data_IF_116760927438
#
_entry.id   IF_116760927438
#
_cell.length_a   1.000
_cell.length_b   1.000
_cell.length_c   1.000
_cell.angle_alpha   90.00
_cell.angle_beta   90.00
_cell.angle_gamma   90.00
#
_symmetry.space_group_name_H-M   'P 1'
#
loop_
_entity.id
_entity.type
_entity.pdbx_description
1 polymer ?
#
# COMPACT_ATOMS: atom_id res chain seq x y z
N UNK A 1 28.59 71.57 -22.39
CA UNK A 1 28.12 71.90 -20.95
C UNK A 1 26.80 70.97 -20.89
N UNK A 2 26.38 70.08 -20.33
CA UNK A 2 24.64 69.80 -20.13
C UNK A 2 24.20 71.25 -18.91
N UNK A 3 23.01 71.48 -19.03
CA UNK A 3 22.41 72.54 -18.70
C UNK A 3 21.50 71.98 -17.23
N UNK A 4 22.43 72.19 -16.27
CA UNK A 4 22.15 71.63 -14.50
C UNK A 4 20.66 71.60 -14.57
N UNK A 5 19.73 72.41 -14.48
CA UNK A 5 18.32 72.67 -14.82
C UNK A 5 17.66 71.58 -14.86
N UNK A 6 18.05 70.59 -16.64
CA UNK A 6 17.36 69.39 -17.15
C UNK A 6 17.77 68.07 -16.22
N UNK A 7 18.65 68.26 -15.22
CA UNK A 7 19.03 67.13 -14.22
C UNK A 7 18.10 67.16 -13.14
N UNK A 8 18.07 68.26 -12.63
CA UNK A 8 16.26 68.31 -11.55
C UNK A 8 15.41 68.52 -12.14
N UNK A 9 14.94 68.50 -13.10
CA UNK A 9 13.50 68.49 -13.50
C UNK A 9 13.28 66.45 -14.23
N UNK A 10 14.33 66.05 -14.64
CA UNK A 10 13.96 64.40 -14.59
C UNK A 10 13.85 63.90 -13.04
N UNK A 11 14.87 64.22 -12.09
CA UNK A 11 14.70 63.44 -11.07
C UNK A 11 13.55 63.83 -10.50
N UNK A 12 13.00 65.05 -10.47
CA UNK A 12 11.44 65.24 -9.92
C UNK A 12 10.53 64.36 -10.50
N UNK A 13 10.37 64.43 -11.99
CA UNK A 13 9.41 63.42 -12.90
C UNK A 13 9.57 61.94 -12.59
N UNK A 14 10.75 61.60 -12.33
CA UNK A 14 11.13 60.21 -11.88
C UNK A 14 10.49 59.33 -10.72
N UNK A 15 10.38 60.50 -9.31
CA UNK A 15 10.12 60.25 -8.15
C UNK A 15 8.77 60.59 -7.74
N UNK A 16 8.21 61.17 -8.87
CA UNK A 16 6.57 61.55 -8.77
C UNK A 16 6.20 60.03 -9.83
N UNK A 17 6.70 59.80 -10.46
CA UNK A 17 6.31 58.29 -11.27
C UNK A 17 6.49 57.06 -10.44
N UNK A 18 7.29 57.12 -9.74
CA UNK A 18 7.18 56.23 -8.44
C UNK A 18 6.06 56.38 -7.21
N UNK A 19 5.98 57.45 -6.98
CA UNK A 19 4.30 57.81 -5.99
C UNK A 19 3.70 57.28 -6.49
N UNK A 20 3.39 57.58 -8.15
CA UNK A 20 2.35 56.99 -8.48
C UNK A 20 2.33 55.71 -8.43
N UNK A 21 3.09 54.72 -8.87
CA UNK A 21 2.99 53.90 -8.92
C UNK A 21 2.73 52.65 -7.42
N UNK A 22 3.60 53.43 -5.88
CA UNK A 22 3.12 52.88 -4.83
C UNK A 22 1.44 53.49 -4.67
N UNK A 23 1.08 54.54 -5.14
CA UNK A 23 -0.33 54.56 -5.29
C UNK A 23 -1.30 53.65 -5.36
N UNK A 24 -0.93 52.35 -6.52
CA UNK A 24 -1.69 51.62 -7.42
C UNK A 24 -1.82 50.59 -7.14
N UNK A 25 -1.24 49.91 -5.23
CA UNK A 25 -1.86 49.02 -4.91
C UNK A 25 -3.47 49.13 -4.83
N UNK A 26 -4.03 48.31 -5.52
CA UNK A 26 -5.32 47.97 -6.00
C UNK A 26 -5.87 46.85 -4.79
N UNK A 27 -7.12 47.89 -4.36
CA UNK A 27 -7.74 46.67 -2.97
C UNK A 27 -8.42 45.50 -4.40
N UNK A 28 -7.67 44.40 -4.43
CA UNK A 28 -8.21 43.41 -4.59
C UNK A 28 -9.47 42.75 -3.61
N UNK A 29 -10.79 43.37 -4.59
CA UNK A 29 -11.73 42.59 -2.91
C UNK A 29 -11.53 40.93 -2.73
N UNK A 30 -11.05 40.81 -1.51
CA UNK A 30 -11.13 39.38 -1.40
C UNK A 30 -11.92 38.92 -1.77
N UNK A 31 -11.91 37.67 -2.80
CA UNK A 31 -13.06 37.03 -2.84
C UNK A 31 -13.95 36.12 -2.24
N UNK A 32 -15.34 36.32 -2.21
CA UNK A 32 -15.73 34.87 -0.91
C UNK A 32 -15.43 33.51 -1.23
N UNK A 33 -14.54 33.13 -0.43
CA UNK A 33 -13.84 32.35 -0.67
C UNK A 33 -15.05 30.70 -0.61
N UNK A 34 -16.16 30.29 -0.97
CA UNK A 34 -16.98 29.24 -1.13
C UNK A 34 -16.59 28.43 -1.85
N UNK A 35 -15.17 28.00 -1.97
CA UNK A 35 -15.48 26.51 -2.76
C UNK A 35 -15.32 25.35 -1.88
N UNK A 36 -15.31 23.93 -2.35
CA UNK A 36 -16.50 23.16 -1.66
C UNK A 36 -15.59 22.45 -0.68
N UNK A 37 -16.37 21.67 0.52
CA UNK A 37 -16.12 20.87 0.78
C UNK A 37 -16.31 19.67 -0.08
N UNK A 38 -15.68 18.49 -0.54
CA UNK A 38 -15.17 17.47 -0.66
C UNK A 38 -14.09 16.74 -0.77
N UNK A 39 -13.11 16.03 -0.13
CA UNK A 39 -13.25 14.97 0.29
C UNK A 39 -13.15 13.89 -0.76
N UNK A 40 -11.87 13.11 -0.50
CA UNK A 40 -11.84 11.78 -0.83
C UNK A 40 -11.17 11.33 0.45
N UNK A 41 -11.42 9.69 1.01
CA UNK A 41 -12.88 8.54 -0.07
C UNK A 41 -12.62 7.67 1.35
N UNK A 42 -13.70 6.79 1.69
CA UNK A 42 -14.12 5.89 2.56
C UNK A 42 -12.95 4.41 2.17
N UNK A 43 -12.87 4.16 3.21
CA UNK A 43 -12.97 3.08 3.73
C UNK A 43 -13.69 2.17 3.10
N UNK A 44 -12.88 0.69 2.96
CA UNK A 44 -13.75 -0.50 2.39
C UNK A 44 -14.19 -1.38 3.45
N UNK A 45 -15.20 -2.16 3.92
CA UNK A 45 -16.04 -2.24 1.94
C UNK A 45 -17.64 -2.66 2.34
N UNK A 46 -17.78 -2.84 1.12
CA UNK A 46 -19.59 -3.62 1.72
C UNK A 46 -19.27 -4.69 -0.04
N UNK A 47 -18.70 -5.06 -1.02
CA UNK A 47 -18.43 -6.53 -1.54
C UNK A 47 -17.21 -6.44 -2.27
N UNK A 48 -16.65 -7.63 -1.60
CA UNK A 48 -15.23 -8.18 -2.02
C UNK A 48 -14.42 -9.57 -1.38
N UNK A 49 -14.24 -9.77 0.44
CA UNK A 49 -14.79 -8.92 1.76
C UNK A 49 -13.79 -8.48 2.35
N UNK A 50 -13.88 -7.37 3.07
CA UNK A 50 -12.83 -7.23 4.38
C UNK A 50 -11.65 -6.89 3.83
N UNK A 51 -11.13 -6.02 4.32
CA UNK A 51 -9.32 -5.21 4.86
C UNK A 51 -9.62 -4.42 5.48
N UNK A 52 -8.68 -4.18 6.59
CA UNK A 52 -8.33 -3.12 6.95
C UNK A 52 -6.82 -3.47 7.57
N UNK A 53 -5.88 -2.44 7.54
CA UNK A 53 -4.45 -2.26 8.54
C UNK A 53 -4.68 -2.26 9.80
N UNK A 54 -3.70 -3.15 10.48
CA UNK A 54 -3.62 -2.75 11.93
C UNK A 54 -3.33 -1.09 12.31
N UNK A 55 -2.46 -0.80 10.92
CA UNK A 55 -2.01 0.63 11.09
C UNK A 55 -3.31 1.73 10.42
N UNK A 56 -4.24 2.38 11.35
CA UNK A 56 -5.16 3.44 10.92
C UNK A 56 -4.31 4.44 10.95
N UNK A 57 -3.56 5.19 10.06
CA UNK A 57 -3.70 6.48 10.29
C UNK A 57 -4.20 7.77 9.60
N UNK A 58 -4.76 8.41 11.00
CA UNK A 58 -5.92 8.87 10.47
C UNK A 58 -5.30 10.68 10.32
N UNK A 59 -5.86 11.39 8.90
CA UNK A 59 -5.04 12.39 8.19
C UNK A 59 -6.55 13.48 8.14
N UNK A 60 -5.90 14.62 8.30
CA UNK A 60 -6.58 15.99 7.95
C UNK A 60 -6.21 16.77 7.58
N UNK A 61 -6.62 17.63 6.29
CA UNK A 61 -6.51 18.74 6.17
C UNK A 61 -6.86 20.05 7.06
N UNK A 62 -6.03 20.37 7.78
CA UNK A 62 -6.37 21.66 8.50
C UNK A 62 -5.53 22.92 8.42
N UNK A 63 -6.17 24.05 7.67
CA UNK A 63 -5.43 25.31 6.92
C UNK A 63 -5.70 26.54 7.92
N UNK A 64 -5.10 27.11 8.46
CA UNK A 64 -3.32 27.35 8.32
C UNK A 64 -2.92 26.60 9.41
N UNK A 65 -1.68 26.58 9.46
CA UNK A 65 -0.59 25.58 10.33
C UNK A 65 -1.00 26.46 11.64
N UNK A 66 -1.17 25.11 12.80
CA UNK A 66 -1.35 25.51 14.30
C UNK A 66 -0.37 26.87 14.90
N UNK A 67 -1.34 27.42 15.31
CA UNK A 67 -0.07 28.80 15.71
C UNK A 67 0.26 28.50 17.47
N UNK A 68 1.24 29.06 17.72
CA UNK A 68 1.75 28.94 19.02
C UNK A 68 0.98 28.93 20.23
N UNK A 69 1.08 27.61 21.00
CA UNK A 69 -0.41 27.17 21.98
C UNK A 69 -1.23 26.83 21.56
N UNK A 70 -1.09 26.12 20.00
CA UNK A 70 -2.48 24.78 20.02
C UNK A 70 -2.08 23.94 19.29
N UNK A 71 -3.03 22.88 19.45
CA UNK A 71 -2.84 21.58 19.54
C UNK A 71 -4.11 20.94 18.94
N UNK A 72 -3.67 19.99 17.72
CA UNK A 72 -5.21 18.96 17.51
C UNK A 72 -5.55 17.82 18.46
N UNK A 73 -6.82 18.37 18.83
CA UNK A 73 -7.49 16.88 19.24
C UNK A 73 -8.17 16.40 18.83
N UNK A 74 -8.25 14.98 18.84
CA UNK A 74 -8.16 13.32 17.76
C UNK A 74 -9.44 13.21 18.48
N UNK A 75 -10.97 13.05 18.33
CA UNK A 75 -11.69 12.30 19.43
C UNK A 75 -12.27 10.60 17.93
N UNK A 76 -12.07 9.57 18.92
CA UNK A 76 -11.98 8.40 18.15
C UNK A 76 -13.25 7.54 19.19
N UNK A 77 -14.41 6.98 18.51
CA UNK A 77 -15.30 6.27 19.12
C UNK A 77 -15.85 5.28 18.41
N UNK A 78 -16.50 3.78 19.16
CA UNK A 78 -17.01 3.09 18.50
C UNK A 78 -18.46 2.62 19.41
N UNK A 79 -19.33 2.81 17.92
CA UNK A 79 -20.66 3.00 18.05
C UNK A 79 -21.38 3.53 19.62
N UNK A 80 -21.84 3.22 20.61
CA UNK A 80 -22.35 3.99 21.82
C UNK A 80 -21.57 4.17 22.92
N UNK A 81 -19.68 3.76 22.70
CA UNK A 81 -18.95 3.80 23.18
C UNK A 81 -18.43 4.88 24.27
N UNK A 82 -17.80 5.09 24.91
CA UNK A 82 -17.01 6.51 25.40
C UNK A 82 -16.06 6.58 24.50
N UNK A 83 -16.06 7.71 24.29
CA UNK A 83 -14.81 8.82 22.92
C UNK A 83 -13.38 8.61 23.73
N UNK A 84 -12.80 8.59 22.87
CA UNK A 84 -11.42 8.39 23.61
C UNK A 84 -10.77 9.63 22.80
N UNK A 85 -9.97 10.58 23.57
CA UNK A 85 -9.74 11.71 23.07
C UNK A 85 -8.02 11.62 22.74
N UNK A 86 -7.26 11.92 22.08
CA UNK A 86 -5.90 12.18 21.97
C UNK A 86 -5.40 13.28 21.51
N UNK A 87 -4.15 14.36 21.62
CA UNK A 87 -3.82 15.30 21.30
C UNK A 87 -2.33 15.19 20.61
N UNK A 88 -2.44 15.80 19.31
CA UNK A 88 -0.83 15.81 18.54
C UNK A 88 -0.63 16.85 18.12
N UNK A 89 0.46 17.09 17.08
CA UNK A 89 0.69 18.76 16.85
C UNK A 89 0.78 18.22 15.05
N UNK A 90 0.74 16.82 15.17
CA UNK A 90 1.09 16.44 13.42
C UNK A 90 -0.11 16.50 13.01
N UNK A 91 -0.65 16.72 11.64
CA UNK A 91 -1.52 16.29 11.22
C UNK A 91 -2.30 15.17 10.66
N UNK A 92 -1.54 14.49 11.46
CA UNK A 92 -1.68 13.26 11.12
C UNK A 92 -2.10 12.11 12.50
N UNK A 93 -2.43 11.45 12.69
CA UNK A 93 -2.65 10.22 14.00
C UNK A 93 -2.47 8.55 13.78
N UNK A 94 -1.81 8.05 14.08
CA UNK A 94 -1.95 6.31 14.16
C UNK A 94 -3.21 6.09 15.18
N UNK A 95 -3.93 5.69 14.70
CA UNK A 95 -5.30 4.98 15.71
C UNK A 95 -4.89 4.10 16.35
N UNK A 96 -4.01 3.09 15.73
CA UNK A 96 -4.19 1.92 16.65
C UNK A 96 -4.53 1.76 17.74
N UNK A 97 -3.71 1.61 18.52
CA UNK A 97 -3.98 2.15 19.87
C UNK A 97 -5.19 2.53 20.63
N UNK A 98 -5.76 3.77 19.73
CA UNK A 98 -7.05 4.10 20.18
C UNK A 98 -7.79 2.95 20.19
N UNK A 99 -8.04 3.28 18.68
CA UNK A 99 -9.21 1.90 18.28
C UNK A 99 -8.56 0.29 18.67
N UNK A 100 -7.71 -0.35 19.30
CA UNK A 100 -7.41 -1.47 19.77
C UNK A 100 -7.96 -1.35 21.38
N UNK A 101 -7.80 -0.36 22.20
CA UNK A 101 -8.49 -0.15 23.64
C UNK A 101 -9.49 -0.31 23.52
N UNK A 102 -10.61 -0.40 22.23
CA UNK A 102 -11.87 -0.45 23.10
C UNK A 102 -12.25 -1.96 22.78
N UNK A 103 -11.05 -2.99 22.76
CA UNK A 103 -10.98 -4.40 22.58
C UNK A 103 -11.84 -5.31 21.28
N UNK A 104 -12.97 -4.34 20.42
CA UNK A 104 -13.40 -4.61 19.30
C UNK A 104 -12.76 -5.41 18.08
N UNK A 105 -12.91 -5.98 17.50
CA UNK A 105 -12.72 -7.23 16.38
C UNK A 105 -12.91 -6.58 15.31
N UNK A 106 -14.10 -6.34 15.03
CA UNK A 106 -14.60 -6.13 13.49
C UNK A 106 -15.92 -4.51 13.85
N UNK A 107 -15.68 -3.58 13.18
CA UNK A 107 -16.63 -2.34 13.27
C UNK A 107 -16.31 -1.24 12.80
N UNK A 108 -17.34 -0.39 12.78
CA UNK A 108 -17.08 1.14 12.57
C UNK A 108 -16.70 2.25 13.57
N UNK A 109 -15.83 2.86 13.68
CA UNK A 109 -15.06 3.78 14.43
C UNK A 109 -15.32 5.07 13.72
N UNK A 110 -16.21 5.78 14.45
CA UNK A 110 -16.43 7.17 14.49
C UNK A 110 -15.33 8.10 14.73
N UNK A 111 -14.93 9.41 14.10
CA UNK A 111 -13.98 10.20 14.85
C UNK A 111 -14.26 11.58 14.24
N UNK A 112 -13.45 12.64 15.13
CA UNK A 112 -13.63 14.28 14.25
C UNK A 112 -12.36 14.70 14.90
N UNK A 113 -11.83 15.91 14.45
CA UNK A 113 -10.42 16.59 14.93
C UNK A 113 -10.74 18.09 15.06
N UNK A 114 -10.49 18.85 16.16
CA UNK A 114 -10.49 20.22 16.36
C UNK A 114 -8.94 20.74 16.60
N UNK A 115 -9.01 21.62 16.53
CA UNK A 115 -7.97 22.36 17.01
C UNK A 115 -8.33 22.93 18.29
N UNK A 116 -7.62 22.91 19.46
CA UNK A 116 -7.64 23.74 20.82
C UNK A 116 -6.25 24.28 21.22
N UNK A 117 -6.86 25.41 22.19
CA UNK A 117 -5.51 26.01 22.65
C UNK A 117 -5.04 25.70 23.93
N UNK A 118 -3.91 26.02 24.25
CA UNK A 118 -3.60 25.77 25.72
C UNK A 118 -2.65 26.68 26.00
N UNK A 119 -3.22 25.75 27.56
CA UNK A 119 -2.91 27.13 28.86
C UNK A 119 -1.31 27.16 28.76
N UNK A 120 -0.55 28.36 29.23
CA UNK A 120 0.68 28.24 29.44
C UNK A 120 1.54 27.14 30.44
N UNK A 121 0.65 26.41 31.31
CA UNK A 121 1.04 24.85 31.67
C UNK A 121 0.93 23.55 31.02
N UNK A 122 0.54 23.83 29.28
CA UNK A 122 0.09 22.93 27.90
C UNK A 122 -1.57 22.49 28.61
N UNK A 123 -2.20 22.37 30.02
CA UNK A 123 -3.69 22.34 29.44
C UNK A 123 -4.24 23.22 28.40
N UNK A 124 -5.87 22.40 28.74
CA UNK A 124 -6.82 22.50 27.59
C UNK A 124 -7.15 24.41 28.42
N UNK A 125 -7.07 25.19 27.64
CA UNK A 125 -7.72 26.93 27.69
C UNK A 125 -8.97 26.60 27.07
N UNK A 126 -8.99 26.88 25.93
CA UNK A 126 -10.08 26.92 24.67
C UNK A 126 -10.00 26.24 23.76
N UNK A 127 -11.34 26.57 23.05
CA UNK A 127 -11.42 25.78 21.53
C UNK A 127 -10.51 26.90 20.64
N UNK A 128 -9.88 26.24 19.48
CA UNK A 128 -9.05 27.08 18.84
C UNK A 128 -10.29 27.02 17.18
N UNK A 129 -11.17 25.68 17.30
CA UNK A 129 -11.80 25.78 16.08
C UNK A 129 -13.05 25.14 16.42
N UNK A 130 -14.12 24.83 15.75
CA UNK A 130 -15.36 23.86 15.72
C UNK A 130 -14.44 22.58 15.52
N UNK A 131 -14.97 21.54 15.61
CA UNK A 131 -14.72 20.26 15.29
C UNK A 131 -15.28 19.89 14.23
N UNK A 132 -14.53 19.22 13.42
CA UNK A 132 -14.73 18.76 12.02
C UNK A 132 -16.10 18.11 11.99
N UNK A 133 -16.66 17.77 11.02
CA UNK A 133 -17.36 17.20 10.60
C UNK A 133 -16.80 15.54 11.11
N UNK A 134 -18.38 14.26 11.43
CA UNK A 134 -17.48 13.52 11.62
C UNK A 134 -16.98 12.38 10.34
N UNK A 135 -16.24 11.47 10.84
CA UNK A 135 -15.50 10.61 10.09
C UNK A 135 -15.70 9.60 10.80
N UNK A 136 -15.99 8.58 9.67
CA UNK A 136 -15.80 7.23 9.95
C UNK A 136 -14.35 6.12 9.11
N UNK A 137 -14.07 5.40 9.83
CA UNK A 137 -13.33 4.24 9.56
C UNK A 137 -13.55 2.75 10.24
N UNK A 138 -13.81 2.10 9.13
CA UNK A 138 -13.96 0.55 9.49
C UNK A 138 -12.80 0.02 9.73
N UNK A 139 -12.84 -0.89 11.24
CA UNK A 139 -11.66 -1.60 11.13
C UNK A 139 -12.13 -3.20 11.22
N UNK A 140 -11.43 -4.00 10.69
CA UNK A 140 -11.61 -5.48 10.31
C UNK A 140 -10.04 -6.15 10.93
N UNK A 141 -10.45 -6.67 12.40
CA UNK A 141 -9.25 -7.23 12.90
C UNK A 141 -9.06 -9.14 12.48
N UNK A 142 -8.31 -9.04 11.90
CA UNK A 142 -8.26 -10.35 11.16
C UNK A 142 -8.17 -11.50 12.03
N UNK A 143 -9.38 -12.26 11.91
CA UNK A 143 -9.22 -13.50 13.00
C UNK A 143 -8.00 -14.27 12.34
N UNK A 144 -6.91 -14.54 12.88
CA UNK A 144 -6.08 -15.67 12.60
C UNK A 144 -6.31 -17.24 11.99
N UNK A 145 -5.81 -17.41 10.78
CA UNK A 145 -6.42 -18.81 10.01
C UNK A 145 -5.62 -20.12 11.39
N UNK A 146 -6.99 -20.55 11.77
CA UNK A 146 -6.47 -21.60 12.73
C UNK A 146 -5.40 -22.56 12.09
N UNK A 147 -4.06 -23.01 12.95
CA UNK A 147 -3.56 -24.07 12.06
C UNK A 147 -3.75 -25.08 11.92
N UNK A 148 -3.48 -26.13 10.98
CA UNK A 148 -3.90 -27.23 10.51
C UNK A 148 -3.18 -28.23 11.89
N UNK A 149 -4.08 -29.01 12.77
CA UNK A 149 -3.52 -30.08 14.01
C UNK A 149 -2.12 -30.75 13.07
N UNK A 150 -1.21 -30.91 13.62
CA UNK A 150 0.16 -31.65 13.01
C UNK A 150 -0.46 -32.58 12.50
N UNK A 151 -0.95 -33.57 13.05
CA UNK A 151 -1.01 -35.28 12.64
C UNK A 151 -1.81 -35.02 10.98
N UNK A 152 -2.41 -33.90 10.75
CA UNK A 152 -3.41 -33.54 9.65
C UNK A 152 -2.43 -32.48 8.63
N UNK A 153 -1.82 -32.36 8.95
CA UNK A 153 -0.61 -31.17 7.69
C UNK A 153 -0.13 -32.38 6.94
N UNK A 154 0.52 -31.54 5.72
CA UNK A 154 1.34 -32.16 4.60
C UNK A 154 2.37 -32.75 5.09
N UNK A 155 2.75 -33.53 4.09
CA UNK A 155 4.68 -33.64 4.53
C UNK A 155 4.82 -32.27 3.98
N UNK A 156 5.06 -31.82 3.33
CA UNK A 156 5.92 -30.32 3.26
C UNK A 156 5.68 -29.56 4.05
N UNK A 157 4.92 -29.58 4.81
CA UNK A 157 4.87 -28.64 6.29
C UNK A 157 4.93 -28.75 7.37
N UNK A 158 5.03 -30.24 7.45
CA UNK A 158 6.23 -31.29 8.47
C UNK A 158 7.47 -30.62 8.57
N UNK A 159 8.32 -31.03 7.56
CA UNK A 159 9.23 -31.03 6.75
C UNK A 159 9.41 -29.91 7.69
N UNK A 160 8.96 -28.58 7.03
CA UNK A 160 9.15 -27.22 7.49
C UNK A 160 9.76 -26.72 8.65
N UNK A 161 8.37 -26.98 9.64
CA UNK A 161 8.02 -27.54 10.93
C UNK A 161 9.40 -27.97 11.61
N UNK A 162 9.93 -28.69 10.80
CA UNK A 162 11.07 -29.57 11.85
C UNK A 162 12.23 -29.11 12.34
N UNK A 163 12.64 -27.46 12.31
CA UNK A 163 13.15 -26.67 13.04
C UNK A 163 12.32 -26.02 14.48
N UNK A 164 12.99 -25.65 15.21
CA UNK A 164 12.37 -23.90 16.05
C UNK A 164 12.54 -22.73 15.09
N UNK A 165 11.97 -21.91 14.88
CA UNK A 165 12.05 -20.72 14.40
C UNK A 165 12.24 -19.45 15.46
N UNK A 166 12.81 -18.22 15.12
CA UNK A 166 13.14 -17.33 16.61
C UNK A 166 12.40 -16.15 16.25
N UNK A 167 11.76 -16.26 14.50
CA UNK A 167 10.53 -15.30 14.39
C UNK A 167 9.73 -15.88 13.12
N UNK A 168 7.86 -15.23 13.22
CA UNK A 168 6.89 -15.37 11.91
C UNK A 168 8.01 -15.19 10.96
N UNK A 169 8.95 -14.16 10.89
CA UNK A 169 9.47 -13.73 9.30
C UNK A 169 10.11 -14.69 8.93
N UNK A 170 11.18 -15.76 9.91
CA UNK A 170 11.81 -16.67 9.88
C UNK A 170 11.44 -17.75 9.28
N UNK A 171 10.03 -17.80 9.59
CA UNK A 171 9.50 -19.30 9.21
C UNK A 171 9.03 -19.01 8.08
N UNK A 172 8.72 -18.10 7.11
CA UNK A 172 8.23 -17.12 6.28
C UNK A 172 8.58 -16.83 5.12
N UNK A 173 10.07 -16.57 5.85
CA UNK A 173 11.29 -17.04 4.65
C UNK A 173 11.66 -18.42 4.16
N UNK A 174 11.80 -19.04 5.36
CA UNK A 174 12.01 -20.66 5.35
C UNK A 174 11.10 -21.27 4.53
N UNK A 175 9.64 -21.11 4.49
CA UNK A 175 8.60 -22.03 3.47
C UNK A 175 8.76 -21.05 2.43
N UNK A 176 9.40 -19.90 2.05
CA UNK A 176 9.24 -19.15 0.40
C UNK A 176 10.84 -20.27 -0.21
N UNK A 177 11.56 -20.56 0.91
CA UNK A 177 13.25 -20.87 0.18
C UNK A 177 13.04 -22.43 0.06
N UNK A 178 12.08 -23.19 1.01
CA UNK A 178 11.59 -24.47 0.41
C UNK A 178 10.86 -24.65 -1.05
N UNK A 179 9.86 -23.83 -0.63
CA UNK A 179 8.97 -23.87 -2.28
C UNK A 179 10.59 -23.97 -3.60
N UNK A 180 10.75 -22.88 -3.07
CA UNK A 180 11.61 -22.64 -4.35
C UNK A 180 13.11 -23.57 -4.97
N UNK A 181 13.53 -24.01 -3.81
CA UNK A 181 14.40 -24.35 -3.79
C UNK A 181 14.16 -26.37 -3.83
N UNK A 182 13.15 -26.59 -3.87
CA UNK A 182 12.29 -28.04 -4.41
C UNK A 182 11.49 -27.83 -5.34
N UNK A 183 11.12 -27.22 -6.02
CA UNK A 183 10.88 -27.11 -7.54
C UNK A 183 11.50 -26.40 -8.74
N UNK A 184 11.09 -26.81 -9.84
CA UNK A 184 11.89 -26.15 -11.14
C UNK A 184 10.95 -25.27 -11.99
N UNK A 185 11.77 -24.01 -12.46
CA UNK A 185 11.12 -23.29 -12.78
C UNK A 185 11.00 -23.23 -14.31
N UNK A 186 11.49 -24.33 -15.32
CA UNK A 186 11.62 -24.60 -16.59
C UNK A 186 9.99 -24.57 -17.58
N UNK A 187 10.21 -24.65 -18.83
CA UNK A 187 9.11 -24.46 -18.94
C UNK A 187 8.43 -25.32 -19.65
N UNK A 188 6.93 -25.18 -18.45
CA UNK A 188 5.89 -26.54 -18.46
C UNK A 188 5.77 -27.25 -20.36
N UNK A 189 6.24 -28.19 -21.03
CA UNK A 189 5.72 -28.48 -22.18
C UNK A 189 4.17 -28.73 -22.27
N UNK A 190 3.58 -28.57 -21.08
CA UNK A 190 1.88 -28.87 -21.03
C UNK A 190 1.57 -28.09 -19.49
N UNK A 191 1.02 -27.09 -19.48
CA UNK A 191 -0.14 -26.48 -18.76
C UNK A 191 -0.29 -27.43 -17.14
N UNK A 192 0.22 -27.59 -16.39
CA UNK A 192 -0.21 -28.26 -15.39
C UNK A 192 -1.40 -27.44 -14.29
N UNK A 193 -2.61 -27.47 -14.85
CA UNK A 193 -3.62 -26.72 -14.55
C UNK A 193 -4.13 -27.08 -12.83
N UNK A 194 -3.44 -27.93 -12.52
CA UNK A 194 -3.77 -28.14 -11.29
C UNK A 194 -2.61 -29.38 -10.07
N UNK A 195 -2.41 -28.01 -9.47
CA UNK A 195 -1.21 -27.99 -8.42
C UNK A 195 -1.75 -29.08 -6.74
N UNK A 196 -2.67 -29.64 -6.63
CA UNK A 196 -3.11 -30.29 -5.76
C UNK A 196 -2.05 -31.23 -4.98
N UNK A 197 -1.00 -31.94 -5.76
CA UNK A 197 -0.40 -32.46 -5.62
C UNK A 197 1.48 -31.80 -5.51
N UNK A 198 1.07 -30.40 -5.78
CA UNK A 198 2.25 -29.76 -5.74
C UNK A 198 3.25 -29.99 -3.92
N UNK A 199 2.50 -29.57 -3.21
CA UNK A 199 3.13 -30.49 -2.17
C UNK A 199 3.30 -31.37 -1.56
N UNK A 200 3.46 -32.20 -1.99
CA UNK A 200 3.54 -34.16 -1.84
C UNK A 200 4.44 -33.52 -2.91
N UNK A 201 4.78 -33.50 -4.06
CA UNK A 201 5.91 -33.86 -5.25
C UNK A 201 7.18 -32.79 -4.59
N UNK A 202 6.62 -31.87 -4.20
CA UNK A 202 7.77 -30.81 -3.34
C UNK A 202 8.47 -31.66 -1.95
N UNK A 203 7.59 -32.07 -1.08
CA UNK A 203 8.07 -32.87 -0.18
C UNK A 203 9.18 -33.94 -0.49
N UNK A 204 8.03 -35.14 -1.44
CA UNK A 204 9.10 -36.04 -2.00
C UNK A 204 10.34 -35.94 -2.50
N UNK A 205 10.34 -34.85 -3.45
CA UNK A 205 11.46 -34.14 -4.42
C UNK A 205 12.77 -34.10 -2.96
N UNK A 206 12.23 -32.94 -1.66
CA UNK A 206 12.93 -32.83 -0.93
C UNK A 206 13.61 -33.99 0.10
N UNK A 207 13.05 -35.07 0.44
CA UNK A 207 13.30 -36.38 0.65
C UNK A 207 14.66 -37.04 -0.54
N UNK A 208 14.49 -36.72 -1.95
CA UNK A 208 15.43 -37.16 -2.38
C UNK A 208 14.50 -38.13 -3.27
N UNK A 209 12.76 -38.24 -3.49
CA UNK A 209 12.00 -39.07 -3.83
C UNK A 209 11.22 -38.65 -5.10
N UNK A 210 11.32 -39.06 -6.55
CA UNK A 210 11.51 -38.49 -7.20
C UNK A 210 11.56 -36.98 -8.31
N UNK A 211 11.03 -36.56 -8.99
CA UNK A 211 11.79 -35.47 -10.16
C UNK A 211 11.12 -34.14 -9.22
N UNK A 212 11.84 -33.15 -9.08
CA UNK A 212 11.42 -32.16 -9.00
C UNK A 212 10.09 -31.73 -9.68
N UNK A 213 9.22 -30.62 -8.85
CA UNK A 213 7.86 -30.68 -9.81
C UNK A 213 8.18 -29.12 -10.39
N UNK A 214 7.91 -28.91 -11.56
CA UNK A 214 7.93 -28.17 -12.39
C UNK A 214 6.72 -26.92 -12.60
N UNK A 215 6.97 -25.91 -11.62
CA UNK A 215 5.72 -25.16 -11.50
C UNK A 215 6.53 -23.50 -11.52
N UNK A 216 5.51 -22.94 -12.78
CA UNK A 216 5.74 -21.67 -12.94
C UNK A 216 5.55 -20.54 -11.32
N UNK A 217 5.43 -19.26 -11.85
CA UNK A 217 5.42 -17.97 -10.84
C UNK A 217 3.72 -18.30 -10.05
N UNK A 218 3.14 -18.88 -10.91
CA UNK A 218 1.36 -19.15 -10.18
C UNK A 218 1.31 -20.56 -9.22
N UNK A 219 2.23 -21.90 -9.68
CA UNK A 219 2.47 -22.98 -9.32
C UNK A 219 3.18 -22.78 -7.93
N UNK A 220 4.27 -22.02 -8.08
CA UNK A 220 4.99 -21.81 -6.59
C UNK A 220 4.34 -20.90 -5.48
N UNK A 221 3.66 -19.65 -6.19
CA UNK A 221 2.53 -18.89 -4.96
C UNK A 221 1.22 -19.73 -4.70
N UNK A 222 0.98 -20.58 -5.54
CA UNK A 222 -0.17 -21.46 -5.09
C UNK A 222 0.03 -22.75 -4.14
N UNK A 223 1.34 -23.13 -3.80
CA UNK A 223 2.20 -23.81 -3.00
C UNK A 223 2.11 -23.29 -1.58
N UNK A 224 3.48 -22.17 -1.92
CA UNK A 224 3.55 -21.29 -0.74
C UNK A 224 2.03 -20.76 0.28
N UNK A 225 1.22 -20.57 -0.69
CA UNK A 225 -0.31 -20.41 0.04
C UNK A 225 -1.09 -21.32 0.61
N UNK A 226 -1.03 -22.86 0.01
CA UNK A 226 -0.96 -23.70 0.94
C UNK A 226 -0.28 -23.72 2.05
N UNK A 227 0.43 -24.10 1.93
CA UNK A 227 1.14 -24.39 2.92
C UNK A 227 1.20 -23.12 4.58
N UNK A 228 1.36 -22.35 4.05
CA UNK A 228 0.90 -21.19 4.96
C UNK A 228 -0.38 -20.98 5.65
N UNK A 229 -0.96 -21.30 4.50
CA UNK A 229 -2.93 -21.66 4.90
C UNK A 229 -2.84 -22.88 6.68
N UNK A 230 -1.99 -23.83 6.15
CA UNK A 230 -1.67 -25.15 7.17
C UNK A 230 -0.64 -24.84 8.30
N UNK A 231 0.03 -23.52 8.67
CA UNK A 231 0.33 -23.01 9.36
C UNK A 231 -0.17 -22.20 9.99
N UNK A 232 -1.46 -21.77 9.44
CA UNK A 232 -2.31 -20.44 10.59
C UNK A 232 -1.76 -19.55 9.67
N UNK A 233 -1.55 -19.24 9.01
CA UNK A 233 -0.88 -18.01 8.11
C UNK A 233 -1.43 -17.35 7.50
N UNK A 234 -2.02 -16.01 7.24
CA UNK A 234 -3.40 -15.88 6.30
C UNK A 234 -2.21 -15.07 5.29
N UNK A 235 -2.39 -15.12 3.95
CA UNK A 235 -1.94 -15.33 2.34
C UNK A 235 -2.77 -14.98 1.25
N UNK A 236 -1.97 -14.56 0.22
CA UNK A 236 -3.10 -13.61 -0.70
C UNK A 236 -2.16 -14.01 -2.00
N UNK A 237 -2.89 -14.77 -3.18
CA UNK A 237 -2.11 -14.59 -4.19
C UNK A 237 -2.52 -12.94 -4.61
N UNK A 238 -1.44 -12.60 -5.35
CA UNK A 238 -1.26 -11.46 -6.16
C UNK A 238 -1.21 -11.41 -7.84
N UNK A 239 -1.64 -11.31 -8.40
CA UNK A 239 -1.56 -11.47 -10.00
C UNK A 239 -1.21 -9.73 -10.48
N UNK A 240 0.15 -9.89 -10.90
CA UNK A 240 0.59 -8.57 -11.68
C UNK A 240 0.53 -8.52 -12.92
N UNK A 241 0.08 -6.66 -13.52
CA UNK A 241 0.37 -6.82 -14.57
C UNK A 241 1.00 -5.41 -14.98
N UNK A 242 2.37 -6.04 -16.18
CA UNK A 242 3.10 -4.61 -16.87
C UNK A 242 2.19 -4.65 -18.44
N UNK A 243 2.53 -3.39 -18.88
CA UNK A 243 2.03 -2.79 -19.74
C UNK A 243 3.60 -2.65 -20.94
N UNK A 244 4.46 -2.43 -20.21
CA UNK A 244 5.97 -1.77 -20.98
C UNK A 244 6.62 -2.39 -21.87
N UNK A 245 5.67 -3.64 -22.83
CA UNK A 245 5.86 -3.68 -24.44
C UNK A 245 5.18 -4.34 -25.18
N UNK A 246 5.24 -5.29 -26.34
CA UNK A 246 4.34 -5.18 -27.43
C UNK A 246 2.81 -6.36 -26.77
N UNK A 247 3.28 -6.87 -25.53
CA UNK A 247 2.34 -7.78 -24.99
C UNK A 247 2.42 -6.73 -23.31
N UNK A 248 1.14 -7.38 -23.11
CA UNK A 248 0.57 -8.18 -21.27
C UNK A 248 1.32 -8.74 -20.87
N UNK A 249 2.39 -8.65 -19.55
CA UNK A 249 3.58 -8.88 -18.95
C UNK A 249 2.40 -9.13 -18.07
N UNK A 250 2.35 -10.82 -17.16
CA UNK A 250 1.81 -11.15 -15.83
C UNK A 250 3.09 -12.21 -15.14
N UNK A 251 2.68 -11.83 -13.90
CA UNK A 251 3.42 -12.25 -12.57
C UNK A 251 2.44 -13.16 -11.58
N UNK A 252 2.88 -13.63 -10.83
CA UNK A 252 1.94 -14.66 -9.67
C UNK A 252 2.86 -14.49 -8.36
N UNK A 253 2.48 -13.05 -7.58
CA UNK A 253 3.47 -13.20 -5.85
C UNK A 253 2.49 -13.17 -5.16
N UNK A 254 2.87 -13.84 -4.31
CA UNK A 254 2.13 -13.69 -2.25
C UNK A 254 2.24 -12.69 -1.64
N UNK A 255 1.50 -12.24 -0.93
CA UNK A 255 1.27 -11.39 0.16
C UNK A 255 0.75 -12.24 1.20
N UNK A 256 1.80 -11.92 2.25
CA UNK A 256 1.57 -13.29 3.75
C UNK A 256 1.38 -11.37 4.77
N UNK A 257 0.29 -11.96 5.50
CA UNK A 257 0.07 -11.36 6.52
C UNK A 257 0.80 -11.97 7.57
N UNK A 258 2.30 -11.40 8.40
CA UNK A 258 3.27 -11.55 9.21
C UNK A 258 2.51 -11.22 10.55
N UNK A 259 1.63 -11.86 11.23
CA UNK A 259 1.31 -11.72 12.57
C UNK A 259 2.20 -11.50 13.74
N UNK A 260 3.67 -11.22 14.05
CA UNK A 260 4.78 -10.95 14.41
C UNK A 260 4.60 -9.25 14.45
N UNK A 261 5.08 -8.73 13.25
CA UNK A 261 5.27 -7.53 12.60
C UNK A 261 3.88 -6.91 12.43
N UNK A 262 2.56 -7.80 12.34
CA UNK A 262 0.88 -6.96 11.79
C UNK A 262 1.07 -5.97 10.55
N UNK A 263 1.77 -6.87 9.76
CA UNK A 263 1.80 -6.17 8.24
C UNK A 263 1.70 -7.26 7.29
N UNK A 264 1.51 -6.57 6.37
CA UNK A 264 1.51 -7.21 4.56
C UNK A 264 3.06 -7.23 4.27
N UNK A 265 3.45 -9.01 4.14
CA UNK A 265 5.02 -8.56 3.39
C UNK A 265 4.93 -9.30 1.79
N UNK A 266 5.20 -8.53 0.89
CA UNK A 266 5.29 -9.00 -0.59
C UNK A 266 6.63 -10.12 -1.00
N UNK A 267 6.58 -11.28 -1.15
CA UNK A 267 6.93 -12.69 -1.31
C UNK A 267 6.82 -12.71 -2.75
N UNK A 268 8.18 -13.56 -3.74
CA UNK A 268 8.53 -13.66 -4.93
C UNK A 268 8.89 -15.14 -4.19
N UNK A 269 8.25 -16.18 -4.95
CA UNK A 269 8.36 -17.35 -5.05
C UNK A 269 9.49 -17.61 -5.45
N UNK A 270 9.50 -17.63 -6.96
CA UNK A 270 10.02 -18.30 -8.14
C UNK A 270 11.47 -17.91 -8.65
N UNK A 271 11.60 -16.63 -7.55
CA UNK A 271 13.06 -15.60 -7.54
C UNK A 271 13.41 -16.12 -5.92
N UNK A 272 12.71 -16.64 -4.99
CA UNK A 272 13.11 -16.29 -3.60
C UNK A 272 13.60 -15.38 -3.37
N UNK A 273 12.58 -14.37 -3.40
CA UNK A 273 12.77 -12.74 -2.75
C UNK A 273 11.43 -12.40 -1.67
N UNK A 274 11.38 -11.22 -0.74
CA UNK A 274 10.47 -10.39 -0.49
C UNK A 274 11.31 -9.11 -0.69
N UNK A 275 10.42 -8.10 -0.18
CA UNK A 275 10.50 -6.41 -0.83
C UNK A 275 10.77 -5.85 0.36
N UNK A 276 11.43 -4.90 0.83
CA UNK A 276 11.47 -3.83 1.96
C UNK A 276 11.20 -2.38 1.51
N UNK A 277 10.54 -1.40 1.85
CA UNK A 277 10.57 -0.20 2.06
C UNK A 277 11.68 0.19 2.21
N UNK A 278 11.85 2.12 2.10
CA UNK A 278 12.96 2.74 2.36
C UNK A 278 13.35 2.61 3.74
N UNK A 279 13.31 2.24 4.61
CA UNK A 279 13.05 2.05 6.26
C UNK A 279 14.17 0.65 6.19
N UNK A 280 13.58 -0.63 5.07
CA UNK A 280 14.09 -1.70 5.40
C UNK A 280 12.90 -2.58 5.96
N UNK A 281 11.53 -2.31 6.15
CA UNK A 281 10.63 -2.55 6.88
C UNK A 281 9.99 -3.89 5.40
N UNK A 282 9.22 -4.75 5.74
CA UNK A 282 8.86 -5.56 4.73
C UNK A 282 7.42 -5.03 4.39
N UNK A 283 7.26 -4.80 3.24
CA UNK A 283 6.23 -3.87 2.47
C UNK A 283 5.39 -4.85 1.44
N UNK A 284 4.06 -4.33 1.46
CA UNK A 284 2.78 -5.05 0.73
C UNK A 284 3.02 -4.20 -0.79
N UNK A 285 1.98 -4.81 -1.88
CA UNK A 285 1.80 -5.02 -3.22
C UNK A 285 1.49 -3.46 -3.09
N UNK A 286 0.44 -2.54 -2.36
CA UNK A 286 -0.06 -1.33 -3.09
C UNK A 286 0.97 -0.21 -2.73
N UNK A 287 2.08 -0.79 -1.33
CA UNK A 287 3.64 0.38 -1.57
C UNK A 287 4.19 0.27 -3.08
N UNK A 288 4.08 -1.23 -3.57
CA UNK A 288 4.96 -1.13 -4.76
C UNK A 288 4.28 -0.63 -5.95
N UNK A 289 3.15 -1.19 -6.45
CA UNK A 289 2.21 -0.41 -7.21
C UNK A 289 2.18 1.16 -7.44
N UNK A 290 1.80 1.81 -6.42
CA UNK A 290 1.15 3.53 -5.96
C UNK A 290 2.53 4.07 -5.53
N UNK A 291 3.50 3.60 -4.24
CA UNK A 291 5.01 4.18 -3.99
C UNK A 291 5.81 4.10 -5.00
N UNK A 292 6.97 4.92 -4.84
CA UNK A 292 7.98 5.01 -5.31
C UNK A 292 8.64 4.08 -5.26
N UNK A 293 9.31 3.13 -6.44
CA UNK A 293 9.67 2.25 -6.23
C UNK A 293 11.17 1.81 -6.50
N UNK A 294 12.05 3.31 -6.78
CA UNK A 294 13.44 3.25 -6.66
C UNK A 294 13.88 3.55 -5.12
N UNK A 295 12.83 3.27 -4.03
CA UNK A 295 13.47 3.48 -2.53
C UNK A 295 13.12 2.22 -2.05
N UNK A 296 12.99 0.81 -2.90
CA UNK A 296 12.60 -0.15 -2.33
C UNK A 296 13.67 -0.86 -2.42
N UNK A 297 14.35 -1.95 -1.60
CA UNK A 297 15.24 -2.79 -2.16
C UNK A 297 14.04 -4.31 -2.25
N UNK A 298 14.95 -5.10 -2.27
CA UNK A 298 14.95 -6.78 -2.81
C UNK A 298 16.04 -7.41 -1.55
N UNK A 299 15.26 -7.98 -1.26
CA UNK A 299 15.81 -8.90 0.19
C UNK A 299 15.82 -10.23 -0.33
N UNK A 300 16.77 -10.93 -0.17
CA UNK A 300 16.86 -12.47 -0.28
C UNK A 300 16.68 -13.34 0.76
N UNK A 301 16.42 -14.82 0.26
CA UNK A 301 16.35 -15.67 1.36
C UNK A 301 17.61 -15.69 2.83
N UNK A 302 18.50 -15.08 3.16
CA UNK A 302 19.55 -15.32 3.73
C UNK A 302 19.23 -13.45 4.81
N UNK A 303 17.84 -12.92 4.19
CA UNK A 303 18.04 -11.58 4.84
C UNK A 303 18.80 -10.49 4.20
N UNK A 304 19.79 -10.55 3.31
CA UNK A 304 20.54 -9.76 2.25
C UNK A 304 19.25 -8.74 1.74
N UNK A 305 19.20 -7.71 1.94
CA UNK A 305 18.63 -7.00 0.90
C UNK A 305 19.88 -5.90 -0.09
N UNK A 306 19.23 -5.40 -0.91
CA UNK A 306 19.48 -4.18 -1.87
C UNK A 306 18.57 -3.54 -2.44
N UNK A 307 18.82 -2.43 -2.68
CA UNK A 307 17.99 -1.47 -3.77
C UNK A 307 17.91 -2.20 -4.98
N UNK A 308 16.93 -2.03 -5.81
CA UNK A 308 16.52 -2.41 -7.17
C UNK A 308 17.73 -2.17 -8.12
N UNK A 309 18.40 -3.41 -8.61
CA UNK A 309 19.72 -3.00 -8.98
C UNK A 309 19.33 -2.60 -10.94
N UNK A 310 19.69 -1.24 -10.96
CA UNK A 310 18.93 -0.46 -12.95
C UNK A 310 19.26 -1.77 -13.44
N UNK A 311 19.75 -2.75 -13.57
CA UNK A 311 19.69 -3.76 -14.41
C UNK A 311 18.86 -4.95 -14.65
N UNK A 312 18.05 -5.12 -13.49
CA UNK A 312 17.23 -6.07 -12.92
C UNK A 312 15.82 -5.09 -13.47
N UNK A 313 15.61 -4.81 -14.58
CA UNK A 313 14.45 -3.72 -14.93
C UNK A 313 13.25 -4.80 -15.46
N UNK A 314 13.36 -6.52 -14.61
CA UNK A 314 12.15 -6.92 -15.12
C UNK A 314 11.10 -6.65 -14.05
N UNK A 315 11.67 -6.43 -13.03
CA UNK A 315 10.42 -6.18 -11.62
C UNK A 315 9.96 -4.95 -11.98
N UNK A 316 9.88 -4.35 -11.85
CA UNK A 316 9.57 -3.02 -12.01
C UNK A 316 8.59 -2.61 -13.39
N UNK A 317 9.10 -3.07 -13.94
CA UNK A 317 7.51 -3.56 -15.34
C UNK A 317 6.55 -4.47 -14.60
N UNK A 318 6.49 -4.86 -13.75
CA UNK A 318 5.32 -6.00 -13.42
C UNK A 318 4.59 -4.92 -11.94
N UNK A 319 5.25 -4.20 -11.55
CA UNK A 319 4.41 -3.15 -10.32
C UNK A 319 3.90 -2.07 -11.00
N UNK A 320 2.74 -2.24 -11.70
CA UNK A 320 2.06 -1.25 -12.35
C UNK A 320 0.68 -1.39 -12.28
N UNK A 321 0.03 -2.84 -12.37
CA UNK A 321 -1.50 -3.41 -11.63
C UNK A 321 -1.01 -4.18 -11.30
N UNK A 322 -2.21 -4.61 -10.47
CA UNK A 322 -2.46 -5.87 -9.72
C UNK A 322 -3.91 -6.28 -9.60
N UNK A 323 -4.22 -7.76 -9.49
CA UNK A 323 -5.34 -8.09 -8.18
C UNK A 323 -5.34 -9.17 -7.63
N UNK A 324 -5.84 -9.23 -6.23
CA UNK A 324 -6.24 -10.16 -5.25
C UNK A 324 -6.79 -11.24 -5.96
N UNK A 325 -6.28 -12.25 -5.74
CA UNK A 325 -6.91 -13.56 -6.28
C UNK A 325 -7.54 -13.89 -7.35
N UNK A 326 -8.46 -14.70 -7.92
CA UNK A 326 -9.50 -14.79 -8.82
C UNK A 326 -10.66 -13.17 -8.45
N UNK A 327 -10.71 -12.46 -7.70
CA UNK A 327 -11.34 -10.87 -7.87
C UNK A 327 -11.84 -10.61 -9.07
N UNK A 328 -12.58 -9.78 -9.21
CA UNK A 328 -13.35 -8.76 -10.17
C UNK A 328 -12.90 -7.74 -10.10
N UNK A 329 -11.81 -7.74 -9.33
CA UNK A 329 -11.16 -6.01 -8.27
C UNK A 329 -10.03 -5.99 -8.79
N UNK A 330 -9.62 -4.52 -9.65
CA UNK A 330 -8.67 -4.65 -9.89
C UNK A 330 -7.32 -2.99 -9.68
N UNK A 331 -6.52 -2.79 -9.15
CA UNK A 331 -5.99 -1.75 -8.93
C UNK A 331 -5.02 -1.35 -9.64
N UNK A 332 -4.99 0.00 -10.39
CA UNK A 332 -4.26 0.39 -11.57
C UNK A 332 -3.65 1.82 -11.42
N UNK A 333 -2.00 1.43 -11.38
CA UNK A 333 -1.58 2.98 -11.05
C UNK A 333 -1.78 3.29 -12.77
N UNK A 334 -2.21 4.53 -13.00
CA UNK A 334 -2.34 5.55 -14.51
C UNK A 334 -1.30 6.26 -14.78
N UNK A 335 -0.37 6.13 -14.32
CA UNK A 335 0.99 6.48 -14.23
C UNK A 335 1.79 5.63 -14.95
N UNK A 336 1.41 4.38 -14.97
CA UNK A 336 2.35 3.37 -15.03
C UNK A 336 1.66 2.35 -16.14
N UNK A 337 0.57 2.48 -15.89
CA UNK A 337 -0.21 1.44 -17.42
C UNK A 337 -1.47 1.68 -17.42
N UNK A 338 -1.27 1.99 -18.96
CA UNK A 338 -1.76 2.64 -19.91
C UNK A 338 -3.33 1.73 -20.35
N UNK A 339 -4.49 1.41 -19.60
CA UNK A 339 -5.50 0.84 -19.45
C UNK A 339 -6.36 0.97 -21.61
N UNK A 340 -6.26 2.24 -21.87
CA UNK A 340 -6.37 2.02 -23.54
C UNK A 340 -5.22 1.28 -24.25
N UNK A 341 -3.46 1.37 -24.40
CA UNK A 341 -3.04 0.58 -24.91
C UNK A 341 -3.57 -0.97 -25.22
N UNK A 342 -3.06 -1.08 -26.43
CA UNK A 342 -3.34 -2.34 -27.02
C UNK A 342 -2.42 -3.60 -28.02
N UNK A 343 -1.89 -3.98 -27.09
CA UNK A 343 -1.00 -5.28 -27.23
C UNK A 343 -1.07 -6.23 -28.58
N UNK A 344 -0.58 -5.88 -29.42
CA UNK A 344 -0.16 -6.56 -30.78
C UNK A 344 -0.09 -8.42 -30.66
N UNK A 345 0.77 -8.39 -29.78
CA UNK A 345 0.80 -9.70 -29.26
C UNK A 345 0.06 -10.61 -28.38
N UNK A 346 -1.10 -9.73 -27.55
CA UNK A 346 -2.47 -10.46 -27.38
C UNK A 346 -3.58 -10.53 -27.88
N UNK A 347 -3.34 -10.26 -29.38
CA UNK A 347 -4.30 -10.19 -30.25
C UNK A 347 -5.08 -8.86 -30.82
N UNK A 348 -4.06 -7.82 -30.10
CA UNK A 348 -5.04 -6.25 -30.17
C UNK A 348 -6.08 -6.17 -28.91
N UNK A 349 -5.68 -7.12 -27.81
CA UNK A 349 -6.24 -6.26 -27.44
C UNK A 349 -5.75 -5.59 -26.19
N UNK A 350 -6.80 -4.90 -24.83
CA UNK A 350 -6.36 -3.88 -24.34
C UNK A 350 -6.24 -4.99 -22.64
N UNK A 351 -6.13 -4.58 -21.81
CA UNK A 351 -6.15 -5.33 -20.10
C UNK A 351 -7.20 -6.27 -20.31
N UNK A 352 -8.13 -5.14 -19.85
CA UNK A 352 -9.87 -5.93 -19.76
C UNK A 352 -10.48 -6.73 -20.64
N UNK A 353 -10.12 -6.35 -22.22
CA UNK A 353 -10.66 -7.34 -23.01
C UNK A 353 -9.66 -8.72 -22.91
N UNK A 354 -8.13 -8.64 -22.77
CA UNK A 354 -7.35 -9.51 -22.46
C UNK A 354 -7.47 -10.87 -21.30
N UNK A 355 -7.85 -10.11 -20.39
CA UNK A 355 -8.57 -11.08 -19.01
C UNK A 355 -9.78 -11.73 -19.11
N UNK A 356 -10.69 -11.38 -19.77
CA UNK A 356 -12.00 -11.86 -19.86
C UNK A 356 -12.54 -12.17 -20.93
N UNK A 357 -12.34 -11.98 -22.16
CA UNK A 357 -12.61 -11.82 -23.53
C UNK A 357 -14.25 -10.99 -23.31
N UNK A 358 -14.22 -10.50 -22.61
CA UNK A 358 -15.51 -9.93 -22.22
C UNK A 358 -15.56 -8.75 -21.47
N UNK A 359 -15.49 -7.50 -21.75
CA UNK A 359 -14.96 -6.40 -20.40
C UNK A 359 -16.01 -5.89 -19.86
N UNK A 360 -17.32 -6.45 -19.65
CA UNK A 360 -18.31 -5.93 -18.21
C UNK A 360 -18.54 -6.22 -17.26
N UNK A 361 -17.14 -7.16 -16.74
CA UNK A 361 -17.42 -7.71 -15.46
C UNK A 361 -16.20 -7.07 -14.34
N UNK A 362 -15.72 -6.42 -14.33
CA UNK A 362 -14.28 -6.26 -13.73
C UNK A 362 -14.89 -4.59 -13.21
N UNK A 363 -14.02 -4.13 -12.46
CA UNK A 363 -14.23 -2.95 -11.42
C UNK A 363 -12.71 -2.50 -11.60
N UNK A 364 -12.30 -1.76 -12.30
CA UNK A 364 -10.62 -0.77 -12.00
C UNK A 364 -10.85 0.21 -10.95
N UNK A 365 -9.99 0.04 -9.89
CA UNK A 365 -9.60 0.85 -8.58
C UNK A 365 -8.28 1.36 -9.42
N UNK A 366 -8.23 3.25 -9.84
CA UNK A 366 -7.48 3.62 -10.29
C UNK A 366 -6.91 4.51 -9.26
N UNK A 367 -5.78 4.51 -8.59
CA UNK A 367 -5.03 5.42 -7.29
C UNK A 367 -3.76 5.76 -7.91
N UNK A 368 -3.17 6.89 -7.23
CA UNK A 368 -1.83 7.42 -7.42
C UNK A 368 -1.47 7.59 -6.27
N UNK A 369 -0.09 7.34 -5.64
CA UNK A 369 0.20 8.11 -4.79
C UNK A 369 1.51 8.59 -4.73
N UNK A 370 1.89 8.73 -6.18
CA UNK A 370 3.26 9.35 -6.38
C UNK A 370 3.33 10.65 -6.18
N UNK A 371 2.87 12.16 -5.00
CA UNK A 371 3.26 13.06 -5.05
C UNK A 371 4.18 13.67 -6.11
N UNK A 372 4.29 14.00 -7.17
CA UNK A 372 5.44 14.46 -7.73
C UNK A 372 6.07 15.33 -7.00
N UNK A 373 7.17 15.74 -6.90
CA UNK A 373 8.34 16.40 -6.07
C UNK A 373 8.42 18.13 -6.40
#
# INVERSE_FOLDING_TARGET
MMNTKRLAVLGLVLAALLAVLWGLVIDHPTDKGVTPPNVPLPVSPLSGEFFVDSQVTLRWDYLPDLAPRQTFAVQIWYEDEALRENWTNERQFDAQASIDSYEQEIGAFSWQVAVINLAETGGFESMGSAWSPVQTVERVRRIRPMPIPEAQRSAAARLVMTQEYASTSEMITRVRHFINSNSDDETQDTFAADYHDALDMIAAHSNGQGPSPRLLCDGQATAMLTLLGELGIESRLIFLYGDNIDQIYEHTLLEVFNPSTQHWELHDVLSDVSFADENGNPTSIERMVFGVLDTVSVCDKDGECALFPEADYNYKIHFEAFRYGYTDTFWVNPDRFDLTKRFPSNDNKNLAEYLTGNPRDFVFRLDNWAVEP
#
